data_IF_799785598019
#
_entry.id   IF_799785598019
#
_cell.length_a   1.000
_cell.length_b   1.000
_cell.length_c   1.000
_cell.angle_alpha   90.00
_cell.angle_beta   90.00
_cell.angle_gamma   90.00
#
_symmetry.space_group_name_H-M   'P 1'
#
loop_
_entity.id
_entity.type
_entity.pdbx_description
1 polymer ?
#
# COMPACT_ATOMS: atom_id res chain seq x y z
N UNK A 1 52.16 -32.57 -75.52
CA UNK A 1 52.54 -33.88 -75.05
C UNK A 1 52.05 -33.92 -73.63
N UNK A 2 51.48 -35.10 -73.14
CA UNK A 2 51.07 -35.84 -72.15
C UNK A 2 51.16 -35.24 -70.48
N UNK A 3 49.96 -35.24 -69.75
CA UNK A 3 49.06 -36.64 -69.71
C UNK A 3 48.09 -36.27 -68.65
N UNK A 4 47.17 -36.90 -68.43
CA UNK A 4 46.39 -37.08 -67.35
C UNK A 4 46.41 -37.49 -66.30
N UNK A 5 45.92 -36.81 -65.39
CA UNK A 5 45.33 -37.57 -63.41
C UNK A 5 44.24 -36.84 -63.01
N UNK A 6 43.27 -37.71 -63.41
CA UNK A 6 42.36 -37.52 -62.62
C UNK A 6 41.95 -37.88 -60.84
N UNK A 7 42.23 -36.74 -60.30
CA UNK A 7 41.84 -37.43 -58.10
C UNK A 7 40.30 -36.96 -57.98
N UNK A 8 39.59 -37.76 -58.11
CA UNK A 8 38.21 -38.11 -57.33
C UNK A 8 38.03 -37.09 -55.59
N UNK A 9 37.74 -36.06 -55.38
CA UNK A 9 37.75 -36.05 -53.90
C UNK A 9 35.91 -35.86 -53.68
N UNK A 10 36.16 -36.96 -52.14
CA UNK A 10 34.84 -37.20 -51.80
C UNK A 10 34.17 -36.22 -51.02
N UNK A 11 32.61 -36.01 -51.19
CA UNK A 11 32.02 -35.33 -50.56
C UNK A 11 32.13 -35.56 -49.37
N UNK A 12 32.41 -33.86 -48.25
CA UNK A 12 31.86 -34.32 -46.70
C UNK A 12 30.62 -33.59 -46.69
N UNK A 13 29.87 -34.31 -45.90
CA UNK A 13 28.60 -33.45 -45.57
C UNK A 13 28.91 -33.47 -44.38
N UNK A 14 28.73 -31.95 -43.53
CA UNK A 14 28.86 -31.38 -42.75
C UNK A 14 27.22 -31.30 -41.91
N UNK A 15 26.84 -32.07 -40.74
CA UNK A 15 25.32 -31.95 -40.50
C UNK A 15 25.94 -30.37 -39.75
N UNK A 16 25.17 -29.43 -39.60
CA UNK A 16 25.03 -28.44 -38.88
C UNK A 16 23.46 -28.64 -37.61
N UNK A 17 24.01 -29.50 -36.72
CA UNK A 17 23.31 -29.71 -35.49
C UNK A 17 22.84 -28.10 -34.85
N UNK A 18 21.38 -27.83 -35.36
CA UNK A 18 21.13 -26.94 -34.44
C UNK A 18 20.74 -27.10 -33.48
N UNK A 19 21.52 -26.62 -32.34
CA UNK A 19 21.26 -26.29 -31.15
C UNK A 19 20.25 -25.54 -30.62
N UNK A 20 19.12 -25.73 -30.20
CA UNK A 20 17.73 -25.00 -29.78
C UNK A 20 18.29 -24.89 -28.51
N UNK A 21 18.67 -23.95 -28.20
CA UNK A 21 19.00 -23.29 -27.02
C UNK A 21 17.51 -23.07 -26.38
N UNK A 22 17.08 -23.86 -25.18
CA UNK A 22 15.48 -24.04 -24.89
C UNK A 22 16.37 -22.72 -23.48
N UNK A 23 15.92 -21.38 -23.51
CA UNK A 23 15.61 -20.27 -22.95
C UNK A 23 14.59 -20.51 -21.88
N UNK A 24 15.19 -21.40 -20.72
CA UNK A 24 14.37 -21.54 -19.31
C UNK A 24 14.17 -19.88 -19.17
N UNK A 25 12.70 -19.49 -19.26
CA UNK A 25 12.22 -18.11 -18.81
C UNK A 25 12.07 -19.02 -17.35
N UNK A 26 13.20 -18.68 -16.29
CA UNK A 26 12.48 -18.47 -15.01
C UNK A 26 11.32 -17.83 -14.35
N UNK A 27 10.73 -18.34 -13.65
CA UNK A 27 9.58 -17.77 -13.43
C UNK A 27 10.49 -17.11 -12.16
N UNK A 28 10.61 -15.71 -12.02
CA UNK A 28 11.14 -14.70 -11.05
C UNK A 28 10.37 -14.70 -10.28
N UNK A 29 11.19 -14.97 -8.47
CA UNK A 29 10.64 -14.53 -7.84
C UNK A 29 9.12 -13.50 -7.25
N UNK A 30 7.91 -14.08 -6.82
CA UNK A 30 6.64 -12.95 -6.79
C UNK A 30 7.49 -11.47 -6.37
N UNK A 31 7.35 -10.30 -7.25
CA UNK A 31 7.83 -9.12 -6.73
C UNK A 31 6.67 -8.68 -5.41
N UNK A 32 6.31 -9.21 -5.47
CA UNK A 32 4.85 -8.99 -4.08
C UNK A 32 4.64 -10.02 -3.47
N UNK A 33 4.35 -9.53 -1.59
CA UNK A 33 3.41 -10.52 -0.93
C UNK A 33 2.16 -9.77 -0.95
N UNK A 34 1.45 -10.92 -1.06
CA UNK A 34 -0.65 -10.07 -1.12
C UNK A 34 -1.11 -10.75 -0.03
N UNK A 35 -1.84 -9.44 0.59
CA UNK A 35 -2.56 -9.57 1.22
C UNK A 35 -3.83 -9.49 1.92
N UNK A 36 -4.84 -10.57 2.58
CA UNK A 36 -6.12 -10.66 2.29
C UNK A 36 -6.46 -10.61 3.47
N UNK A 37 -8.02 -10.18 3.65
CA UNK A 37 -8.99 -10.41 4.50
C UNK A 37 -9.62 -10.96 4.07
N UNK A 38 -10.18 -12.66 3.86
CA UNK A 38 -10.70 -13.12 3.37
C UNK A 38 -12.50 -13.19 3.77
N UNK A 39 -12.69 -12.38 4.87
CA UNK A 39 -13.97 -12.21 6.07
C UNK A 39 -14.64 -11.15 5.13
N UNK A 40 -13.91 -10.08 4.98
CA UNK A 40 -14.71 -9.13 4.30
C UNK A 40 -14.22 -8.42 3.30
N UNK A 41 -13.40 -9.89 2.16
CA UNK A 41 -13.24 -9.91 0.83
C UNK A 41 -12.49 -8.80 0.34
N UNK A 42 -11.37 -8.05 1.22
CA UNK A 42 -10.26 -7.11 0.81
C UNK A 42 -9.05 -7.16 0.48
N UNK A 43 -8.64 -6.63 -0.26
CA UNK A 43 -7.12 -6.77 -0.73
C UNK A 43 -6.27 -6.31 -0.94
N UNK A 44 -5.03 -5.83 -0.68
CA UNK A 44 -4.22 -5.21 -1.47
C UNK A 44 -2.58 -6.34 -1.54
N UNK A 45 -1.94 -5.39 -1.46
CA UNK A 45 -0.30 -5.89 -1.99
C UNK A 45 0.76 -4.89 -1.20
N UNK A 46 1.66 -5.89 -1.25
CA UNK A 46 3.20 -4.40 -0.62
C UNK A 46 4.41 -5.47 -1.61
N UNK A 47 5.25 -4.63 -1.59
CA UNK A 47 6.78 -5.53 -2.12
C UNK A 47 7.25 -6.19 -1.04
N UNK A 48 7.90 -7.50 -1.68
CA UNK A 48 8.27 -8.10 -0.98
C UNK A 48 9.43 -8.18 -0.29
N UNK A 49 10.07 -6.98 -0.42
CA UNK A 49 11.09 -6.50 0.43
C UNK A 49 10.53 -5.57 1.70
N UNK A 50 9.31 -5.56 1.99
CA UNK A 50 8.71 -5.29 3.06
C UNK A 50 8.33 -6.03 4.35
N UNK A 51 8.55 -5.38 5.50
CA UNK A 51 8.53 -6.72 6.92
C UNK A 51 6.83 -6.44 7.65
N UNK A 52 5.99 -7.41 7.77
CA UNK A 52 5.17 -7.48 8.63
C UNK A 52 5.23 -7.25 9.70
N UNK A 53 4.50 -6.20 10.46
CA UNK A 53 4.75 -5.61 12.05
C UNK A 53 3.76 -6.89 12.97
N UNK A 54 4.34 -7.05 14.22
CA UNK A 54 3.46 -7.83 14.57
C UNK A 54 2.21 -7.40 15.08
N UNK A 55 0.73 -8.00 14.85
CA UNK A 55 -0.59 -7.65 15.60
C UNK A 55 -0.29 -6.86 17.31
N UNK A 56 0.64 -8.00 18.05
CA UNK A 56 0.85 -7.58 19.40
C UNK A 56 1.74 -6.43 19.19
N UNK A 57 2.60 -6.22 19.07
CA UNK A 57 3.22 -4.93 18.68
C UNK A 57 2.58 -4.02 18.28
N UNK A 58 1.38 -3.78 17.10
CA UNK A 58 0.21 -2.21 16.85
C UNK A 58 -0.51 -2.20 18.24
N UNK A 59 -1.41 -3.43 18.60
CA UNK A 59 -2.15 -3.01 19.65
C UNK A 59 -1.56 -2.36 21.13
N UNK A 60 0.05 -2.56 21.45
CA UNK A 60 0.60 -1.96 22.14
C UNK A 60 1.00 -0.59 21.98
N UNK A 61 1.08 -0.11 20.86
CA UNK A 61 1.46 1.16 20.12
C UNK A 61 -0.22 2.00 20.34
N UNK A 62 -1.14 1.40 20.05
CA UNK A 62 -2.45 2.07 19.59
C UNK A 62 -2.71 1.89 21.04
N UNK A 63 -3.00 1.16 21.97
CA UNK A 63 -3.34 1.57 23.28
C UNK A 63 -2.68 2.76 23.90
N UNK A 64 -1.47 2.89 23.45
CA UNK A 64 -0.88 3.92 24.27
C UNK A 64 -1.12 5.17 23.48
N UNK A 65 -1.45 5.18 22.19
CA UNK A 65 -1.56 6.07 21.43
C UNK A 65 -3.55 6.59 21.35
N UNK A 66 -4.16 5.88 22.34
CA UNK A 66 -6.23 5.81 22.39
C UNK A 66 -6.28 5.29 20.77
N UNK A 67 -5.60 4.72 20.12
CA UNK A 67 -6.41 4.57 18.98
C UNK A 67 -7.52 3.47 19.24
N UNK A 68 -8.95 3.71 19.11
CA UNK A 68 -9.92 2.92 18.69
C UNK A 68 -9.49 1.72 17.81
N UNK A 69 -8.55 0.75 18.62
CA UNK A 69 -8.47 -0.52 17.64
C UNK A 69 -9.50 -1.42 17.52
N UNK A 70 -10.39 -1.79 16.69
CA UNK A 70 -11.07 -2.92 16.07
C UNK A 70 -11.18 -3.42 14.89
N UNK A 71 -11.25 -4.74 14.79
CA UNK A 71 -11.59 -5.76 13.59
C UNK A 71 -10.40 -6.44 12.88
N UNK A 72 -10.13 -6.09 11.88
CA UNK A 72 -9.07 -6.90 11.42
C UNK A 72 -8.03 -5.76 11.18
N UNK A 73 -6.50 -6.21 11.62
CA UNK A 73 -5.34 -5.05 11.02
C UNK A 73 -4.40 -5.64 11.06
N UNK A 74 -3.31 -4.61 10.19
CA UNK A 74 -2.03 -5.58 9.37
C UNK A 74 -0.93 -4.15 9.32
N UNK A 75 -0.14 -4.36 9.54
CA UNK A 75 1.15 -3.11 9.01
C UNK A 75 2.13 -4.06 8.43
N UNK A 76 2.93 -3.07 7.51
CA UNK A 76 4.09 -3.57 6.50
C UNK A 76 5.16 -2.18 6.60
N UNK A 77 6.10 -2.66 6.71
CA UNK A 77 7.43 -1.33 6.59
C UNK A 77 8.21 -1.73 6.16
N UNK A 78 8.78 -0.84 4.83
CA UNK A 78 9.94 -1.12 4.03
C UNK A 78 11.40 -1.21 4.72
N UNK A 79 11.55 -0.64 5.54
CA UNK A 79 13.11 -0.69 6.68
C UNK A 79 13.12 -2.24 7.22
N UNK A 80 14.91 -2.18 7.13
CA UNK A 80 14.97 -3.40 8.33
C UNK A 80 15.20 -2.55 9.69
N UNK A 81 13.91 -3.46 10.64
CA UNK A 81 13.68 -2.38 11.72
C UNK A 81 12.85 -2.47 12.14
N UNK A 82 11.87 -2.47 10.96
CA UNK A 82 10.37 -1.83 10.96
C UNK A 82 9.67 -2.30 12.55
N UNK A 83 9.07 -0.96 12.90
CA UNK A 83 8.60 -0.87 14.68
C UNK A 83 7.22 -1.02 14.37
N UNK A 84 6.24 -1.26 15.39
CA UNK A 84 5.12 -0.46 15.62
C UNK A 84 5.04 1.00 15.90
N UNK A 85 6.55 1.48 16.25
CA UNK A 85 5.70 3.11 16.80
C UNK A 85 5.92 3.89 15.71
N UNK A 86 6.43 2.77 14.17
CA UNK A 86 6.59 4.36 13.35
C UNK A 86 5.07 4.26 12.46
N UNK A 87 3.84 3.44 13.55
CA UNK A 87 2.25 3.50 13.21
C UNK A 87 1.77 5.33 13.40
N UNK A 88 2.86 5.84 14.06
CA UNK A 88 2.12 7.28 14.15
C UNK A 88 3.22 8.30 14.45
N UNK A 89 4.54 7.78 13.69
CA UNK A 89 5.93 7.92 13.71
C UNK A 89 5.91 8.87 13.03
N UNK A 90 6.85 10.39 12.85
CA UNK A 90 7.57 11.23 12.07
C UNK A 90 8.61 10.70 11.72
N UNK A 91 8.86 11.27 10.35
CA UNK A 91 10.85 11.32 9.91
C UNK A 91 11.24 10.22 9.66
N UNK A 92 10.36 8.95 9.35
CA UNK A 92 10.48 7.68 8.40
C UNK A 92 10.97 8.02 7.45
N UNK A 93 12.42 7.22 6.34
CA UNK A 93 12.87 7.50 5.11
C UNK A 93 12.19 6.36 5.15
N UNK A 94 11.51 5.48 5.62
CA UNK A 94 11.19 4.02 5.06
C UNK A 94 9.19 4.17 4.86
N UNK A 95 8.84 3.84 3.62
CA UNK A 95 7.44 3.45 3.44
C UNK A 95 6.84 3.02 4.88
N UNK A 96 5.70 3.22 5.38
CA UNK A 96 5.04 2.54 6.44
C UNK A 96 3.77 2.23 6.04
N UNK A 97 2.99 1.29 6.09
CA UNK A 97 1.27 0.93 5.44
C UNK A 97 0.83 0.15 6.71
N UNK A 98 -0.47 0.84 6.90
CA UNK A 98 -1.22 0.41 7.84
C UNK A 98 -2.96 0.16 7.10
N UNK A 99 -3.40 -1.30 7.14
CA UNK A 99 -4.82 -1.90 7.27
C UNK A 99 -5.37 -2.12 8.21
N UNK A 100 -6.75 -1.46 8.15
CA UNK A 100 -7.63 -1.56 9.06
C UNK A 100 -8.93 -1.78 8.62
N UNK A 101 -9.71 -2.62 8.97
CA UNK A 101 -11.33 -3.12 8.73
C UNK A 101 -12.09 -3.05 9.58
N UNK A 102 -12.93 -2.49 10.32
CA UNK A 102 -13.47 -2.17 11.31
C UNK A 102 -15.08 -1.82 11.36
N UNK A 103 -15.89 -2.84 11.81
CA UNK A 103 -17.64 -2.46 12.33
C UNK A 103 -17.92 -1.29 12.78
N UNK A 104 -18.49 -0.77 12.28
CA UNK A 104 -19.14 0.32 12.94
C UNK A 104 -20.40 0.25 13.98
N UNK A 105 -20.67 0.50 14.90
CA UNK A 105 -22.05 1.08 15.62
C UNK A 105 -22.87 1.43 14.94
N UNK A 106 -24.19 1.23 15.29
CA UNK A 106 -25.49 2.01 14.51
C UNK A 106 -25.06 3.63 14.88
N UNK A 107 -24.45 3.80 15.97
CA UNK A 107 -24.33 5.85 15.95
C UNK A 107 -23.19 5.84 15.31
N UNK A 108 -22.10 5.28 14.72
CA UNK A 108 -20.87 5.40 14.35
C UNK A 108 -21.41 5.41 12.33
N UNK A 109 -22.44 4.24 11.91
CA UNK A 109 -22.59 4.44 10.95
C UNK A 109 -23.97 5.40 10.67
N UNK A 110 -24.46 6.07 11.62
CA UNK A 110 -25.56 6.97 11.10
C UNK A 110 -24.77 8.29 10.80
N UNK A 111 -23.61 8.74 11.70
CA UNK A 111 -22.65 9.95 11.60
C UNK A 111 -21.93 9.34 10.54
N UNK A 112 -21.67 8.67 10.07
CA UNK A 112 -20.76 8.65 8.77
C UNK A 112 -21.11 9.47 7.87
N UNK A 113 -19.91 10.09 7.06
CA UNK A 113 -20.03 11.01 6.59
C UNK A 113 -18.56 11.07 5.47
N UNK A 114 -18.96 11.44 3.70
CA UNK A 114 -17.10 11.60 3.39
C UNK A 114 -16.40 12.74 4.41
N UNK A 115 -16.95 13.73 5.09
CA UNK A 115 -15.80 14.54 5.96
C UNK A 115 -15.28 13.33 6.96
N UNK A 116 -16.08 12.41 7.51
CA UNK A 116 -15.74 11.97 9.04
C UNK A 116 -15.06 10.64 8.15
N UNK A 117 -15.23 10.04 7.11
CA UNK A 117 -13.93 9.06 6.28
C UNK A 117 -12.84 9.88 6.24
N UNK A 118 -12.61 11.25 5.84
CA UNK A 118 -11.58 12.16 5.84
C UNK A 118 -10.65 12.52 7.12
N UNK A 119 -11.39 12.48 8.18
CA UNK A 119 -10.90 12.97 9.40
C UNK A 119 -10.82 11.50 10.47
N UNK A 120 -10.76 9.99 9.17
CA UNK A 120 -10.38 8.93 10.13
C UNK A 120 -9.27 8.68 10.88
N UNK A 121 -7.98 9.39 10.26
CA UNK A 121 -6.66 8.86 10.97
C UNK A 121 -6.23 10.30 11.10
N UNK A 122 -6.19 11.31 11.13
CA UNK A 122 -5.74 12.78 11.25
C UNK A 122 -6.20 13.87 10.62
N UNK A 123 -6.43 14.66 11.31
CA UNK A 123 -7.79 16.21 10.79
C UNK A 123 -7.18 16.56 9.42
N UNK A 124 -7.74 16.13 8.40
CA UNK A 124 -7.91 16.73 6.97
C UNK A 124 -9.05 17.74 7.21
N UNK A 125 -10.20 17.65 6.79
CA UNK A 125 -10.73 18.41 7.45
C UNK A 125 -10.54 20.18 7.62
N UNK A 126 -11.34 21.47 7.26
CA UNK A 126 -10.65 22.64 7.82
C UNK A 126 -11.62 22.54 8.77
N UNK A 127 -12.67 21.71 9.68
CA UNK A 127 -13.49 21.93 10.28
C UNK A 127 -13.09 21.12 11.35
N UNK A 128 -12.81 20.61 11.32
CA UNK A 128 -11.84 19.02 12.01
C UNK A 128 -10.71 20.25 12.29
N UNK A 129 -9.84 20.50 11.67
CA UNK A 129 -8.45 20.89 11.64
C UNK A 129 -8.31 22.15 13.37
N UNK A 130 -10.13 23.28 12.98
CA UNK A 130 -9.86 24.47 13.35
C UNK A 130 -10.62 24.37 14.88
N UNK A 131 -11.26 23.02 15.34
CA UNK A 131 -11.61 22.51 16.43
C UNK A 131 -10.61 22.15 17.53
N UNK A 132 -9.34 21.65 16.67
CA UNK A 132 -7.87 21.25 17.53
C UNK A 132 -7.96 22.16 18.32
N UNK A 133 -7.10 21.47 19.48
CA UNK A 133 -6.77 22.69 20.53
C UNK A 133 -5.42 23.36 20.22
N UNK A 134 -5.54 24.73 20.89
CA UNK A 134 -3.91 25.64 20.37
C UNK A 134 -2.78 25.16 20.69
N UNK A 135 -2.49 23.98 21.34
CA UNK A 135 -1.48 23.27 21.37
C UNK A 135 -1.16 22.25 20.35
N UNK A 136 -2.49 21.41 19.01
CA UNK A 136 -2.30 20.11 18.40
C UNK A 136 -1.30 20.18 18.06
N UNK A 137 0.02 19.15 18.01
CA UNK A 137 1.16 19.17 17.61
C UNK A 137 1.28 19.05 16.46
N UNK A 138 0.10 18.56 15.31
CA UNK A 138 0.76 18.65 14.17
C UNK A 138 0.53 19.86 13.39
N UNK A 139 1.48 20.26 12.79
CA UNK A 139 1.35 22.00 12.29
C UNK A 139 1.73 21.61 10.49
N UNK A 140 2.10 22.63 9.52
CA UNK A 140 2.17 21.92 8.04
C UNK A 140 1.40 21.54 7.23
N UNK A 141 0.03 21.41 7.81
CA UNK A 141 -0.78 20.88 6.83
C UNK A 141 -1.02 21.50 5.27
N UNK A 142 -1.06 20.43 4.82
CA UNK A 142 -1.14 20.90 3.10
C UNK A 142 -1.35 19.90 2.45
N UNK A 143 -2.95 19.79 2.12
CA UNK A 143 -3.84 18.91 0.81
C UNK A 143 -2.77 18.96 -0.41
N UNK A 144 -2.74 17.53 -0.87
CA UNK A 144 -1.65 17.03 -2.45
C UNK A 144 -2.91 16.85 -2.82
N UNK A 145 -3.91 16.00 -2.45
CA UNK A 145 -5.40 15.20 -3.37
C UNK A 145 -6.36 15.08 -2.49
N UNK A 146 -7.31 14.78 -2.92
CA UNK A 146 -8.72 15.01 -2.42
C UNK A 146 -9.90 14.45 -3.78
N UNK A 147 -10.27 13.09 -3.22
CA UNK A 147 -10.86 12.66 -4.49
C UNK A 147 -11.61 11.81 -3.95
N UNK A 148 -13.43 11.79 -4.38
CA UNK A 148 -14.18 10.91 -3.41
C UNK A 148 -14.08 9.35 -4.76
N UNK A 149 -14.10 8.08 -4.22
CA UNK A 149 -13.80 7.09 -4.85
C UNK A 149 -15.92 6.02 -4.75
N UNK A 150 -15.87 5.54 -6.00
CA UNK A 150 -17.09 4.85 -6.13
C UNK A 150 -16.43 3.74 -6.24
N UNK A 151 -15.66 2.26 -5.88
CA UNK A 151 -15.41 1.17 -6.73
C UNK A 151 -15.95 0.15 -7.32
N UNK A 152 -17.44 0.34 -6.77
CA UNK A 152 -18.66 -0.58 -7.70
C UNK A 152 -18.73 -1.36 -6.14
N UNK A 153 -19.72 -2.40 -6.57
CA UNK A 153 -20.78 -3.00 -4.96
C UNK A 153 -21.28 -2.36 -4.07
N UNK A 154 -21.26 -1.09 -4.59
CA UNK A 154 -21.99 0.25 -2.85
C UNK A 154 -20.91 0.24 -2.42
N UNK A 155 -20.01 0.04 -2.38
CA UNK A 155 -18.73 0.78 -1.70
C UNK A 155 -18.71 2.11 -2.40
N UNK A 156 -18.40 3.12 -1.81
CA UNK A 156 -17.65 4.55 -1.63
C UNK A 156 -16.71 4.81 -0.54
N UNK A 157 -16.17 5.66 -0.80
CA UNK A 157 -15.76 7.14 0.18
C UNK A 157 -14.62 7.50 -0.41
N UNK A 158 -13.36 7.84 0.51
CA UNK A 158 -12.02 8.83 -0.10
C UNK A 158 -10.89 7.94 -0.48
N UNK A 159 -10.23 9.43 -1.04
CA UNK A 159 -8.23 9.03 -1.53
C UNK A 159 -7.95 10.63 -1.39
N UNK A 160 -7.26 10.39 -0.44
CA UNK A 160 -6.50 11.70 -0.09
C UNK A 160 -5.37 11.48 0.71
N UNK A 161 -4.28 12.62 -0.02
CA UNK A 161 -2.97 12.87 0.09
C UNK A 161 -2.49 13.82 1.07
N UNK A 162 -1.97 14.13 1.43
CA UNK A 162 -1.20 15.33 2.31
C UNK A 162 -0.43 15.18 3.05
N UNK A 163 0.45 16.62 3.70
CA UNK A 163 1.75 16.49 4.45
C UNK A 163 0.98 17.05 5.83
N UNK A 164 1.34 16.47 6.81
CA UNK A 164 1.71 17.12 8.16
C UNK A 164 3.30 17.48 8.74
N UNK A 165 3.69 18.18 9.48
CA UNK A 165 4.83 18.30 10.26
C UNK A 165 4.24 18.15 11.66
N UNK A 166 5.59 16.99 12.50
CA UNK A 166 6.02 17.06 13.69
C UNK A 166 6.94 17.16 14.02
N UNK A 167 7.43 18.03 15.29
CA UNK A 167 8.77 18.27 15.54
C UNK A 167 9.88 18.35 14.47
N UNK A 168 9.47 19.50 13.24
CA UNK A 168 9.91 19.47 11.82
C UNK A 168 10.03 18.68 11.12
N UNK A 169 9.90 17.74 11.55
CA UNK A 169 10.15 16.44 10.33
C UNK A 169 8.56 16.52 9.67
N UNK A 170 8.79 16.22 8.62
CA UNK A 170 7.37 16.43 7.41
C UNK A 170 7.35 14.97 6.76
N UNK A 171 5.79 14.79 6.93
CA UNK A 171 5.71 13.29 6.45
C UNK A 171 4.44 13.79 5.31
N UNK A 172 4.41 12.86 4.15
CA UNK A 172 2.87 12.56 3.14
C UNK A 172 2.51 11.18 3.69
N UNK A 173 0.89 11.63 3.95
CA UNK A 173 0.30 10.15 3.78
C UNK A 173 -0.56 10.79 2.72
N UNK A 174 -0.79 9.23 2.49
CA UNK A 174 -1.87 9.15 1.38
C UNK A 174 -3.02 7.70 1.51
N UNK A 175 -3.99 8.10 2.04
CA UNK A 175 -4.98 7.60 2.69
C UNK A 175 -6.25 7.14 1.88
N UNK A 176 -6.58 5.88 2.22
CA UNK A 176 -8.11 5.64 1.00
C UNK A 176 -9.26 4.88 2.62
N UNK A 177 -9.90 5.65 2.80
CA UNK A 177 -10.77 5.12 3.46
C UNK A 177 -12.35 4.87 2.84
N UNK A 178 -13.17 4.10 2.86
CA UNK A 178 -13.98 2.99 1.93
C UNK A 178 -15.07 2.97 2.99
N UNK A 179 -16.45 2.84 2.54
CA UNK A 179 -17.46 2.18 3.65
C UNK A 179 -18.07 1.40 2.48
N UNK A 180 -18.98 0.34 3.06
CA UNK A 180 -19.86 -0.34 2.36
C UNK A 180 -21.22 0.11 2.18
N UNK A 181 -22.01 -0.67 1.14
CA UNK A 181 -23.40 0.85 0.90
C UNK A 181 -24.27 0.95 1.92
N UNK A 182 -24.35 -0.01 3.26
CA UNK A 182 -25.08 -0.15 4.10
C UNK A 182 -24.85 0.71 5.60
N UNK A 183 -23.21 1.16 5.01
CA UNK A 183 -22.43 1.72 5.96
C UNK A 183 -22.15 1.38 7.16
N UNK A 184 -21.91 0.04 7.48
CA UNK A 184 -21.83 -0.64 8.62
C UNK A 184 -20.41 -1.68 8.96
N UNK A 185 -19.36 -1.02 7.92
CA UNK A 185 -17.82 -1.28 8.00
C UNK A 185 -17.33 -0.39 7.17
N UNK A 186 -16.09 -0.13 7.63
CA UNK A 186 -14.71 0.70 7.15
C UNK A 186 -14.03 0.29 7.21
N UNK A 187 -13.11 0.22 5.42
CA UNK A 187 -12.20 -0.19 5.05
C UNK A 187 -10.97 1.04 5.00
N UNK A 188 -9.98 0.71 6.03
CA UNK A 188 -9.00 1.29 5.83
C UNK A 188 -7.57 1.62 5.18
N UNK A 189 -7.06 1.94 4.71
CA UNK A 189 -5.45 1.99 4.13
C UNK A 189 -5.05 3.35 4.04
N UNK A 190 -3.88 3.20 5.30
CA UNK A 190 -2.75 4.42 5.01
C UNK A 190 -1.66 4.40 5.07
N UNK A 191 -1.06 5.22 4.14
CA UNK A 191 0.32 4.75 3.98
C UNK A 191 1.49 6.03 4.13
N UNK A 192 2.76 6.00 4.89
CA UNK A 192 2.94 7.67 5.13
C UNK A 192 4.73 7.23 5.21
N UNK A 193 5.81 8.09 4.98
CA UNK A 193 6.94 8.55 4.99
C UNK A 193 7.11 10.16 5.06
N UNK A 194 8.34 10.48 5.22
CA UNK A 194 8.70 11.86 5.09
C UNK A 194 8.22 12.24 3.32
N UNK A 195 8.14 13.28 3.37
CA UNK A 195 7.97 13.85 1.84
C UNK A 195 9.32 13.81 0.64
N UNK A 196 10.17 13.78 1.22
CA UNK A 196 11.33 12.83 0.53
C UNK A 196 10.90 11.79 0.24
N UNK A 197 11.05 10.90 0.75
CA UNK A 197 10.55 9.55 0.75
C UNK A 197 8.96 9.37 0.09
N UNK A 198 8.45 10.08 0.31
CA UNK A 198 7.20 9.79 -0.48
C UNK A 198 7.61 10.03 -2.22
N UNK A 199 8.07 11.32 -2.41
CA UNK A 199 8.78 11.69 -3.70
C UNK A 199 9.41 10.78 -4.63
N UNK A 200 10.53 10.01 -3.73
CA UNK A 200 11.30 8.97 -4.72
C UNK A 200 10.81 7.82 -4.41
N UNK A 201 9.80 7.60 -3.54
CA UNK A 201 9.34 5.83 -3.78
C UNK A 201 7.69 5.50 -4.25
N UNK A 202 7.47 6.91 -4.96
CA UNK A 202 5.92 7.24 -5.28
C UNK A 202 5.79 6.14 -6.18
N UNK A 203 6.14 5.33 -7.01
CA UNK A 203 6.01 3.90 -7.64
C UNK A 203 5.62 3.18 -6.76
N UNK A 204 6.49 2.53 -6.01
CA UNK A 204 6.08 0.98 -4.81
C UNK A 204 4.63 1.65 -4.23
N UNK A 205 4.53 2.98 -3.95
CA UNK A 205 3.94 3.31 -2.88
C UNK A 205 2.02 3.28 -3.84
N UNK A 206 2.18 4.15 -4.89
CA UNK A 206 0.81 3.88 -5.88
C UNK A 206 0.87 2.39 -6.63
N UNK A 207 1.64 1.50 -6.85
CA UNK A 207 0.97 0.20 -6.38
C UNK A 207 0.79 -0.63 -5.45
N UNK A 208 1.04 0.01 -4.04
CA UNK A 208 0.41 -0.76 -2.85
C UNK A 208 -1.01 0.07 -2.72
N UNK A 209 -0.83 1.58 -3.15
CA UNK A 209 -2.37 2.42 -2.85
C UNK A 209 -3.60 1.62 -3.59
N UNK A 210 -2.91 1.79 -5.25
CA UNK A 210 -3.87 1.35 -5.51
C UNK A 210 -4.30 -0.14 -6.12
N UNK A 211 -3.76 -1.17 -5.50
CA UNK A 211 -4.01 -2.19 -5.58
C UNK A 211 -4.91 -2.57 -4.22
N UNK A 212 -5.32 -1.69 -3.42
CA UNK A 212 -6.78 -2.14 -2.13
C UNK A 212 -7.94 -1.98 -3.04
N UNK A 213 -8.20 -3.13 -2.64
CA UNK A 213 -9.48 -3.85 -3.25
C UNK A 213 -10.69 -4.32 -2.56
N UNK A 214 -11.19 -4.46 -2.76
CA UNK A 214 -13.35 -4.56 -1.99
C UNK A 214 -13.72 -5.56 -3.10
N UNK A 215 -13.86 -6.82 -3.11
CA UNK A 215 -14.68 -7.90 -3.68
C UNK A 215 -16.01 -8.20 -3.74
N UNK A 216 -16.71 -8.53 -4.50
CA UNK A 216 -17.89 -9.01 -4.05
C UNK A 216 -17.61 -10.20 -2.93
N UNK A 217 -17.98 -10.91 -1.80
CA UNK A 217 -18.00 -12.34 -1.49
C UNK A 217 -18.48 -13.13 -2.64
N UNK A 218 -18.13 -14.46 -2.85
CA UNK A 218 -18.33 -15.80 -4.37
C UNK A 218 -20.15 -15.74 -3.80
#
# INVERSE_FOLDING_TARGET
MASMAHRVAKGLVGGCALLLGVTVTGCGAPQYTYVANSSESTYFKVPNGWHKISGDALQKVEAEVQYPAGGWQVAYEAGVGATANDFLGFGSDQPFVFAEIGTLTQTGSQDLSYNALRDIFLPVTSTTRQSEPPNYPLTGFKLIRDQNLTPGLGVHGVRETFDYTLNGATDTFDEIALTNAEQTVVYFLVLHCTASCYSSDQTAINDVMSSFTIRSSP
#
